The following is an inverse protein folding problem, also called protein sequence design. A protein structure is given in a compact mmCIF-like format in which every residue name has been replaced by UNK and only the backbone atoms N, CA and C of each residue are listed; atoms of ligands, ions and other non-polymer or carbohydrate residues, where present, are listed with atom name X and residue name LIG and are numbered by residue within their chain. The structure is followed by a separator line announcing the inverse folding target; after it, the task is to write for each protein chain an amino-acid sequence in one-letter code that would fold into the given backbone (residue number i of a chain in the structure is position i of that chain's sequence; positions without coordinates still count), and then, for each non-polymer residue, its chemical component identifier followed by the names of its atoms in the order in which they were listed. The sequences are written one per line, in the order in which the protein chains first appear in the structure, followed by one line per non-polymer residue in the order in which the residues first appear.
data_IF_533641397069
#
_entry.id   IF_533641397069
#
_cell.length_a   1.000
_cell.length_b   1.000
_cell.length_c   1.000
_cell.angle_alpha   90.00
_cell.angle_beta   90.00
_cell.angle_gamma   90.00
#
_symmetry.space_group_name_H-M   'P 1'
#
loop_
_entity.id
_entity.type
_entity.pdbx_description
1 polymer ?
#
# COMPACT_ATOMS: atom_id res chain seq x y z
N UNK A 1 -60.35 32.98 19.92
CA UNK A 1 -58.83 32.81 19.10
C UNK A 1 -58.22 32.37 20.32
N UNK A 2 -57.85 31.02 19.69
CA UNK A 2 -56.49 30.16 20.37
C UNK A 2 -56.51 29.18 19.27
N UNK A 3 -54.86 29.78 18.43
CA UNK A 3 -54.45 28.56 17.27
C UNK A 3 -53.67 27.62 18.02
N UNK A 4 -53.76 26.82 17.76
CA UNK A 4 -52.98 25.19 18.65
C UNK A 4 -52.41 24.87 16.80
N UNK A 5 -51.02 25.22 17.00
CA UNK A 5 -50.25 24.61 15.96
C UNK A 5 -49.86 23.23 16.12
N UNK A 6 -51.06 22.36 15.40
CA UNK A 6 -50.11 20.86 15.02
C UNK A 6 -48.89 21.18 14.53
N UNK A 7 -48.10 20.47 15.52
CA UNK A 7 -46.32 20.36 14.33
C UNK A 7 -46.73 19.35 13.84
N UNK A 8 -46.45 19.12 12.65
CA UNK A 8 -46.11 18.47 11.24
C UNK A 8 -45.12 17.55 11.96
N UNK A 9 -44.95 16.48 11.63
CA UNK A 9 -43.53 15.33 12.02
C UNK A 9 -43.27 15.33 10.60
N UNK A 10 -41.79 15.58 10.94
CA UNK A 10 -41.18 15.61 9.00
C UNK A 10 -40.46 14.15 8.91
N UNK A 11 -41.69 13.15 9.27
CA UNK A 11 -40.79 11.89 8.73
C UNK A 11 -41.41 11.08 7.79
N UNK A 12 -42.74 11.29 7.07
CA UNK A 12 -43.33 11.09 6.07
C UNK A 12 -43.53 11.87 4.68
N UNK A 13 -42.18 11.84 3.96
CA UNK A 13 -42.66 11.18 2.25
C UNK A 13 -41.27 10.86 1.40
N UNK A 14 -41.38 9.76 1.08
CA UNK A 14 -41.04 9.28 -0.67
C UNK A 14 -39.69 9.06 -0.65
N UNK A 15 -39.90 7.59 -0.01
CA UNK A 15 -39.07 6.52 -0.57
C UNK A 15 -39.95 6.43 -2.10
N UNK A 16 -38.65 6.60 -2.85
CA UNK A 16 -38.42 6.37 -4.27
C UNK A 16 -37.63 6.78 -5.07
N UNK A 17 -36.45 6.34 -4.48
CA UNK A 17 -35.03 6.43 -5.72
C UNK A 17 -34.19 7.06 -4.94
N UNK A 18 -33.29 6.22 -4.28
CA UNK A 18 -31.90 6.91 -3.33
C UNK A 18 -30.88 5.64 -3.26
N UNK A 19 -30.31 4.99 -4.69
CA UNK A 19 -30.01 3.31 -3.93
C UNK A 19 -28.45 4.11 -4.20
N UNK A 20 -28.40 4.43 -5.27
CA UNK A 20 -26.97 4.68 -6.41
C UNK A 20 -26.27 6.31 -5.55
N UNK A 21 -26.89 6.92 -5.63
CA UNK A 21 -26.49 8.47 -5.26
C UNK A 21 -26.42 7.95 -3.19
N UNK A 22 -26.43 7.34 -2.49
CA UNK A 22 -26.39 7.44 -1.20
C UNK A 22 -24.76 6.33 -0.81
N UNK A 23 -24.60 5.32 -2.18
CA UNK A 23 -23.61 4.89 -2.12
C UNK A 23 -22.73 5.19 -2.65
N UNK A 24 -22.70 6.12 -3.96
CA UNK A 24 -21.56 6.75 -3.99
C UNK A 24 -21.04 7.88 -3.47
N UNK A 25 -21.82 8.02 -2.69
CA UNK A 25 -21.44 9.36 -2.07
C UNK A 25 -20.87 8.63 -0.49
N UNK A 26 -21.62 7.33 -0.17
CA UNK A 26 -20.59 6.52 1.23
C UNK A 26 -19.74 6.43 0.52
N UNK A 27 -19.50 5.65 -0.62
CA UNK A 27 -17.69 5.08 -1.04
C UNK A 27 -17.12 6.34 -0.92
N UNK A 28 -17.69 7.92 -2.05
CA UNK A 28 -16.58 8.46 -1.73
C UNK A 28 -16.44 9.35 -0.45
N UNK A 29 -16.95 9.04 0.59
CA UNK A 29 -17.30 9.45 2.35
C UNK A 29 -15.45 8.29 2.37
N UNK A 30 -16.24 7.27 1.97
CA UNK A 30 -14.86 6.70 2.94
C UNK A 30 -13.71 6.73 2.23
N UNK A 31 -13.79 6.45 0.85
CA UNK A 31 -12.25 7.43 0.32
C UNK A 31 -12.01 8.21 0.78
N UNK A 32 -12.45 9.60 1.33
CA UNK A 32 -11.70 10.67 1.43
C UNK A 32 -11.67 10.35 2.87
N UNK A 33 -11.90 10.20 3.76
CA UNK A 33 -11.92 9.69 5.42
C UNK A 33 -10.58 8.74 5.63
N UNK A 34 -10.07 7.85 4.39
CA UNK A 34 -9.32 7.03 3.94
C UNK A 34 -7.59 7.86 4.00
N UNK A 35 -7.95 8.97 2.71
CA UNK A 35 -6.92 10.00 2.42
C UNK A 35 -7.16 11.02 3.65
N UNK A 36 -7.48 11.29 4.47
CA UNK A 36 -7.71 12.13 5.21
C UNK A 36 -7.08 11.73 6.51
N UNK A 37 -7.03 10.41 6.88
CA UNK A 37 -6.43 9.65 7.92
C UNK A 37 -4.85 9.43 6.89
N UNK A 38 -4.34 9.10 6.37
CA UNK A 38 -3.04 9.53 5.97
C UNK A 38 -1.90 10.91 5.85
N UNK A 39 -3.16 11.81 5.96
CA UNK A 39 -2.31 13.43 6.11
C UNK A 39 -1.50 13.71 7.70
N UNK A 40 -1.73 12.17 8.49
CA UNK A 40 -0.73 12.50 9.74
C UNK A 40 0.37 12.13 9.51
N UNK A 41 1.49 13.09 9.02
CA UNK A 41 3.13 12.27 8.47
C UNK A 41 3.76 11.72 10.25
N UNK A 42 3.20 12.71 11.33
CA UNK A 42 3.95 13.00 12.28
C UNK A 42 2.76 11.23 12.84
N UNK A 43 1.97 10.91 12.75
CA UNK A 43 1.85 9.18 12.89
C UNK A 43 2.33 8.56 12.24
N UNK A 44 2.81 8.65 10.86
CA UNK A 44 3.49 7.27 10.30
C UNK A 44 4.75 6.64 10.55
N UNK A 45 5.82 7.87 11.68
CA UNK A 45 6.28 7.30 12.35
C UNK A 45 6.00 6.48 13.37
N UNK A 46 5.05 6.18 14.13
CA UNK A 46 3.92 5.98 14.96
C UNK A 46 3.72 4.36 14.50
N UNK A 47 3.65 3.86 13.51
CA UNK A 47 2.84 3.15 12.66
C UNK A 47 3.81 1.76 12.64
N UNK A 48 3.72 0.79 12.99
CA UNK A 48 4.46 -0.27 13.20
C UNK A 48 5.20 -0.78 12.28
N UNK A 49 6.62 -1.42 12.17
CA UNK A 49 7.48 -1.86 10.37
C UNK A 49 6.19 -3.20 10.08
N UNK A 50 5.58 -3.77 10.52
CA UNK A 50 4.92 -5.01 10.04
C UNK A 50 3.74 -4.66 9.48
N UNK A 51 2.85 -2.99 9.86
CA UNK A 51 1.91 -2.35 8.94
C UNK A 51 2.69 -1.91 7.81
N UNK A 52 3.63 -1.36 7.81
CA UNK A 52 4.25 -0.69 6.89
C UNK A 52 4.69 -1.61 5.65
N UNK A 53 5.37 -2.58 5.87
CA UNK A 53 5.63 -3.60 5.48
C UNK A 53 4.41 -4.42 4.75
N UNK A 54 3.45 -4.41 5.32
CA UNK A 54 1.27 -5.28 4.82
C UNK A 54 1.43 -4.38 3.50
N UNK A 55 1.22 -2.70 3.86
CA UNK A 55 1.06 -1.82 2.54
C UNK A 55 1.90 -1.67 1.77
N UNK A 56 3.31 -1.90 1.58
CA UNK A 56 4.89 -1.79 0.82
C UNK A 56 4.72 -2.70 0.13
N UNK A 57 3.98 -3.95 0.30
CA UNK A 57 3.85 -5.34 -0.25
C UNK A 57 3.33 -5.35 -1.21
N UNK A 58 2.05 -4.47 -1.05
CA UNK A 58 0.89 -4.18 -2.10
C UNK A 58 1.44 -3.29 -2.86
N UNK A 59 2.07 -2.16 -2.52
CA UNK A 59 2.41 -1.17 -3.76
C UNK A 59 2.98 -1.98 -4.65
N UNK A 60 4.23 -2.54 -3.96
CA UNK A 60 5.59 -3.03 -4.70
C UNK A 60 4.39 -4.42 -6.02
N UNK A 61 3.90 -4.78 -5.79
CA UNK A 61 2.85 -5.69 -5.98
C UNK A 61 2.66 -5.25 -7.24
N UNK A 62 1.77 -3.64 -6.74
CA UNK A 62 1.05 -3.09 -8.29
C UNK A 62 2.38 -2.76 -9.06
N UNK A 63 3.41 -2.24 -8.75
CA UNK A 63 3.73 -1.75 -9.51
C UNK A 63 4.68 -2.85 -10.62
N UNK A 64 5.26 -4.15 -9.72
CA UNK A 64 5.43 -4.74 -10.72
C UNK A 64 4.30 -5.60 -11.09
N UNK A 65 3.26 -5.57 -11.42
CA UNK A 65 2.23 -6.12 -12.14
C UNK A 65 2.04 -4.95 -13.52
N UNK A 66 1.89 -3.76 -12.66
CA UNK A 66 1.58 -2.84 -13.98
C UNK A 66 2.50 -2.67 -15.06
N UNK A 67 3.51 -2.91 -14.82
CA UNK A 67 4.65 -3.25 -15.36
C UNK A 67 5.12 -4.12 -16.20
N UNK A 68 4.93 -5.25 -15.99
CA UNK A 68 4.43 -6.28 -16.73
C UNK A 68 3.09 -6.48 -17.32
N UNK A 69 2.54 -5.23 -17.60
CA UNK A 69 0.61 -5.47 -18.14
C UNK A 69 0.55 -5.89 -19.25
N UNK A 70 1.42 -5.37 -20.25
CA UNK A 70 1.39 -4.57 -21.49
C UNK A 70 2.95 -5.33 -22.04
N UNK A 71 2.74 -6.05 -23.32
CA UNK A 71 1.47 -6.38 -23.84
C UNK A 71 0.52 -7.33 -23.62
N UNK A 72 -0.87 -7.59 -24.05
CA UNK A 72 -1.22 -9.02 -23.89
C UNK A 72 -0.80 -10.60 -23.79
N UNK A 73 -0.41 -11.06 -22.91
CA UNK A 73 -0.08 -12.51 -22.31
C UNK A 73 -1.06 -13.31 -22.02
N UNK A 74 -0.52 -14.12 -21.83
CA UNK A 74 -1.50 -15.28 -21.16
C UNK A 74 -1.30 -15.15 -19.30
N UNK A 75 -2.42 -15.64 -19.22
CA UNK A 75 -2.47 -15.35 -17.19
C UNK A 75 -1.55 -15.77 -16.52
N UNK A 76 -0.98 -16.76 -17.11
CA UNK A 76 -0.26 -17.69 -16.60
C UNK A 76 1.83 -16.96 -16.60
N UNK A 77 1.55 -16.53 -17.77
CA UNK A 77 2.59 -15.81 -17.94
C UNK A 77 3.33 -14.20 -17.44
N UNK A 78 1.82 -13.69 -17.60
CA UNK A 78 1.57 -12.79 -15.92
C UNK A 78 2.22 -13.18 -14.50
N UNK A 79 1.66 -14.17 -13.77
CA UNK A 79 1.76 -15.08 -12.71
C UNK A 79 3.27 -15.15 -12.46
N UNK A 80 3.73 -16.12 -13.66
CA UNK A 80 5.42 -16.14 -13.26
C UNK A 80 6.70 -15.37 -13.49
N UNK A 81 6.33 -14.03 -14.76
CA UNK A 81 7.15 -12.70 -14.27
C UNK A 81 6.43 -11.99 -13.30
N UNK A 82 5.51 -11.88 -12.53
CA UNK A 82 5.13 -11.18 -11.07
C UNK A 82 5.96 -11.86 -9.95
N UNK A 83 5.62 -13.49 -9.90
CA UNK A 83 5.88 -14.27 -8.98
C UNK A 83 8.12 -13.78 -8.82
N UNK A 84 8.28 -14.25 -9.66
CA UNK A 84 9.71 -14.23 -10.06
C UNK A 84 10.60 -12.88 -9.46
N UNK A 85 9.44 -11.40 -9.54
CA UNK A 85 10.26 -10.70 -8.41
C UNK A 85 10.03 -9.98 -7.69
N UNK A 86 8.26 -10.51 -7.41
CA UNK A 86 7.95 -10.24 -5.51
C UNK A 86 7.91 -11.38 -4.33
N UNK A 87 8.82 -12.88 -5.07
CA UNK A 87 9.07 -13.34 -4.12
C UNK A 87 10.00 -12.97 -3.26
N UNK A 88 10.47 -12.99 -1.87
CA UNK A 88 11.15 -13.24 -0.89
C UNK A 88 12.65 -12.70 -1.31
N UNK A 89 13.01 -14.08 -1.91
CA UNK A 89 14.46 -14.01 -2.19
C UNK A 89 14.75 -12.95 -3.14
N UNK A 90 14.15 -12.32 -4.30
CA UNK A 90 14.20 -11.63 -5.20
C UNK A 90 14.30 -10.10 -4.68
N UNK A 91 13.12 -10.43 -3.76
CA UNK A 91 13.29 -8.76 -2.87
C UNK A 91 14.66 -8.39 -2.00
N UNK A 92 15.28 -9.63 -1.47
CA UNK A 92 16.20 -9.39 -1.14
C UNK A 92 17.52 -9.23 -1.55
N UNK A 93 17.34 -9.32 -2.76
CA UNK A 93 18.28 -9.40 -3.48
C UNK A 93 18.24 -7.90 -4.00
N UNK A 94 17.01 -7.52 -4.57
CA UNK A 94 16.72 -5.93 -5.58
C UNK A 94 17.04 -4.51 -4.20
N UNK A 95 16.81 -5.30 -2.85
CA UNK A 95 17.47 -4.29 -1.94
C UNK A 95 18.47 -3.77 -1.87
N UNK A 96 19.84 -5.14 -1.89
CA UNK A 96 21.12 -4.89 -2.04
C UNK A 96 21.10 -4.02 -3.28
N UNK A 97 20.86 -4.13 -4.14
CA UNK A 97 20.81 -3.08 -5.38
C UNK A 97 20.53 -1.97 -5.15
N UNK A 98 19.25 -1.89 -4.55
CA UNK A 98 18.55 -0.39 -4.02
C UNK A 98 19.96 0.90 -2.94
N UNK A 99 20.93 -0.50 -2.11
CA UNK A 99 21.71 -0.21 -1.19
C UNK A 99 22.69 1.49 -0.99
N UNK A 100 22.80 0.90 -2.28
CA UNK A 100 24.15 2.49 -2.38
C UNK A 100 23.27 4.37 -2.76
N UNK A 101 21.73 3.92 -3.15
CA UNK A 101 21.09 5.27 -3.23
C UNK A 101 20.20 4.87 -2.11
N UNK A 102 20.33 4.62 -1.28
CA UNK A 102 19.72 4.85 0.11
C UNK A 102 20.08 6.03 0.85
N UNK A 103 19.39 7.00 1.61
CA UNK A 103 19.77 7.31 2.34
C UNK A 103 19.93 7.02 3.63
N UNK A 104 20.12 7.86 4.89
CA UNK A 104 20.67 7.21 6.31
C UNK A 104 19.57 7.73 7.16
N UNK A 105 18.14 8.04 6.43
CA UNK A 105 17.14 8.07 7.24
C UNK A 105 15.82 6.86 6.85
N UNK A 106 16.39 6.68 5.45
CA UNK A 106 15.66 5.44 4.90
C UNK A 106 16.66 3.84 5.20
N UNK A 107 17.73 3.59 5.75
CA UNK A 107 18.37 2.84 6.09
C UNK A 107 18.10 2.53 7.85
N UNK A 108 17.63 3.81 8.33
CA UNK A 108 17.34 3.48 9.57
C UNK A 108 15.65 2.76 9.41
N UNK A 109 14.90 3.29 8.46
CA UNK A 109 13.24 2.47 8.41
C UNK A 109 13.64 0.68 8.18
N UNK A 110 14.58 0.51 7.46
CA UNK A 110 15.13 -0.69 7.19
C UNK A 110 15.47 -1.55 7.90
N UNK A 111 16.23 -1.01 9.12
CA UNK A 111 16.87 -1.49 10.05
C UNK A 111 15.53 -2.11 11.22
N UNK A 112 14.82 -0.71 11.06
CA UNK A 112 13.20 -1.51 11.60
C UNK A 112 12.32 -1.89 11.30
N UNK A 113 12.39 -2.48 9.96
CA UNK A 113 11.68 -3.28 9.64
C UNK A 113 12.14 -4.66 9.49
N UNK A 114 14.16 -5.12 9.34
CA UNK A 114 14.00 -6.37 9.59
C UNK A 114 14.42 -6.76 11.10
N UNK A 115 14.20 -6.18 12.00
CA UNK A 115 14.14 -6.00 13.47
C UNK A 115 12.79 -6.67 13.84
N UNK A 116 11.62 -6.21 13.51
CA UNK A 116 10.49 -6.38 13.02
C UNK A 116 9.92 -7.92 12.58
N UNK A 117 10.55 -8.28 11.49
CA UNK A 117 10.69 -9.41 11.38
C UNK A 117 11.16 -10.63 11.71
N UNK A 118 10.50 -11.04 13.03
CA UNK A 118 11.34 -12.08 13.84
C UNK A 118 10.67 -13.69 13.65
N UNK A 119 9.72 -13.92 13.48
CA UNK A 119 9.19 -14.87 12.79
C UNK A 119 8.85 -15.28 11.61
N UNK A 120 9.88 -15.63 10.94
CA UNK A 120 9.96 -16.35 9.11
C UNK A 120 9.03 -17.36 9.41
N UNK A 121 8.33 -17.49 8.04
CA UNK A 121 7.63 -19.21 7.90
C UNK A 121 8.55 -19.95 8.00
N UNK A 122 8.38 -21.43 7.90
CA UNK A 122 9.59 -22.03 8.68
C UNK A 122 10.20 -22.54 7.53
N UNK A 123 9.83 -22.45 5.98
CA UNK A 123 10.46 -22.91 5.05
C UNK A 123 11.29 -21.63 4.21
N UNK A 124 11.18 -20.32 4.84
CA UNK A 124 12.36 -19.65 4.60
C UNK A 124 12.96 -19.16 5.22
N UNK A 125 14.41 -18.86 4.80
CA UNK A 125 15.64 -18.66 5.18
C UNK A 125 15.48 -17.05 5.95
N UNK A 126 15.56 -16.94 7.35
CA UNK A 126 15.30 -15.70 7.80
C UNK A 126 15.90 -14.31 7.64
N UNK A 127 16.74 -14.74 7.32
CA UNK A 127 17.93 -13.41 6.67
C UNK A 127 17.10 -13.00 5.77
N UNK A 128 16.21 -13.66 4.29
CA UNK A 128 15.84 -13.45 3.36
C UNK A 128 14.46 -13.11 3.70
N UNK A 129 13.73 -13.64 4.47
CA UNK A 129 12.46 -13.17 5.30
C UNK A 129 12.39 -11.43 5.25
N UNK A 130 13.67 -11.80 6.29
CA UNK A 130 14.04 -10.26 7.17
C UNK A 130 14.41 -8.76 5.80
N UNK A 131 15.09 -9.73 4.70
CA UNK A 131 15.41 -8.75 4.00
C UNK A 131 14.21 -7.87 3.24
N UNK A 132 13.03 -8.66 2.76
CA UNK A 132 12.18 -8.62 1.93
C UNK A 132 11.10 -8.02 2.42
N UNK A 133 11.22 -8.60 4.08
CA UNK A 133 10.13 -7.79 4.80
C UNK A 133 10.87 -6.05 5.10
N UNK A 134 11.92 -5.89 5.25
CA UNK A 134 12.58 -4.64 5.15
C UNK A 134 12.75 -3.62 4.02
N UNK A 135 12.81 -4.02 3.00
CA UNK A 135 12.58 -3.69 1.52
C UNK A 135 11.09 -3.35 1.40
N UNK A 136 9.73 -3.85 1.80
CA UNK A 136 8.64 -3.88 1.76
C UNK A 136 8.32 -2.27 2.83
N UNK A 137 8.53 -2.98 4.12
CA UNK A 137 8.16 -1.93 5.02
C UNK A 137 9.01 -0.53 4.66
N UNK A 138 9.87 -0.24 4.00
CA UNK A 138 10.53 0.94 3.12
C UNK A 138 9.95 1.67 2.34
N UNK A 139 9.06 0.28 1.64
CA UNK A 139 8.04 1.06 0.32
C UNK A 139 7.19 1.94 0.67
N UNK A 140 6.78 1.10 1.97
CA UNK A 140 4.80 1.31 2.72
C UNK A 140 5.37 2.74 3.09
N UNK A 141 6.20 3.08 3.93
CA UNK A 141 6.60 4.26 4.17
C UNK A 141 6.51 5.41 3.51
N UNK A 142 7.74 5.20 2.28
CA UNK A 142 7.66 6.10 1.15
C UNK A 142 6.44 6.37 0.33
N UNK A 143 5.51 5.62 0.50
CA UNK A 143 4.74 5.27 0.03
C UNK A 143 3.37 6.40 0.78
N UNK A 144 3.55 6.38 1.61
CA UNK A 144 3.44 7.13 2.85
C UNK A 144 3.18 8.55 2.96
N UNK A 145 4.80 8.95 2.48
CA UNK A 145 5.22 10.08 3.21
C UNK A 145 5.80 10.73 2.20
N UNK A 146 6.54 9.95 0.95
CA UNK A 146 7.01 10.88 0.09
C UNK A 146 7.15 9.69 -1.40
N UNK A 147 5.92 10.13 -2.33
CA UNK A 147 5.67 9.39 -3.66
C UNK A 147 6.56 9.48 -4.55
N UNK A 148 7.24 10.58 -4.74
CA UNK A 148 8.30 10.90 -5.47
C UNK A 148 9.40 10.02 -5.36
N UNK A 149 9.81 10.44 -3.63
CA UNK A 149 11.24 9.43 -3.62
C UNK A 149 11.21 7.97 -3.76
N UNK A 150 9.75 7.35 -4.01
CA UNK A 150 9.40 6.28 -3.97
C UNK A 150 9.95 5.53 -5.36
N UNK A 151 9.10 6.68 -6.09
CA UNK A 151 9.16 6.49 -8.35
C UNK A 151 10.76 6.55 -8.36
N UNK A 152 11.41 7.54 -7.69
CA UNK A 152 12.97 7.72 -7.91
C UNK A 152 13.73 6.43 -7.66
N UNK A 153 13.25 5.66 -5.94
CA UNK A 153 14.06 4.53 -5.63
C UNK A 153 13.55 3.30 -6.97
N UNK A 154 12.25 3.18 -6.81
CA UNK A 154 11.63 2.26 -7.70
C UNK A 154 12.38 2.29 -9.34
N UNK A 155 12.76 3.16 -9.86
CA UNK A 155 13.28 3.71 -11.23
C UNK A 155 14.75 2.96 -11.30
N UNK A 156 15.69 2.62 -10.52
CA UNK A 156 16.40 1.84 -10.38
C UNK A 156 16.61 0.61 -10.25
N UNK A 157 15.48 0.02 -10.10
CA UNK A 157 14.89 -1.39 -10.35
C UNK A 157 15.34 -1.92 -11.96
N UNK A 158 16.14 -3.04 -12.23
CA UNK A 158 16.90 -3.63 -13.82
C UNK A 158 15.20 -4.39 -13.82
N UNK A 159 14.41 -3.97 -14.46
CA UNK A 159 13.03 -4.90 -15.02
C UNK A 159 13.40 -4.99 -16.91
N UNK A 160 13.29 -6.15 -16.99
CA UNK A 160 13.29 -6.24 -18.89
C UNK A 160 12.51 -5.72 -19.39
N UNK A 161 12.68 -4.59 -20.80
CA UNK A 161 11.87 -3.96 -21.39
C UNK A 161 10.33 -5.07 -21.55
N UNK A 162 9.35 -4.31 -21.73
CA UNK A 162 7.94 -4.79 -21.83
C UNK A 162 7.87 -5.35 -23.00
#
# INVERSE_FOLDING_TARGET
MAQTDAQLDPLEENSHGGGTDSILLWTEFRFRQFMAKVDQIAKIQQISPASLAYIGDAVYELYIRTHYLLPPRRICDYHNQVVAHVRAESQAKILRTLEPYLTASEKDVLRRGRNAATKSPRRLNREIYQQASSLETLLGYLYLTDTQRLTQLLAHLQLDSP
#
